data_IF_711557748790
#
_entry.id   IF_711557748790
#
_cell.length_a   1.000
_cell.length_b   1.000
_cell.length_c   1.000
_cell.angle_alpha   90.00
_cell.angle_beta   90.00
_cell.angle_gamma   90.00
#
_symmetry.space_group_name_H-M   'P 1'
#
loop_
_entity.id
_entity.type
_entity.pdbx_description
1 polymer ?
#
# COMPACT_ATOMS: atom_id res chain seq x y z
N UNK A 1 -9.22 -11.66 -36.29
CA UNK A 1 -9.14 -10.58 -35.51
C UNK A 1 -8.81 -9.38 -36.68
N UNK A 2 -8.60 -8.28 -36.07
CA UNK A 2 -9.03 -6.66 -36.54
C UNK A 2 -8.09 -6.33 -36.34
N UNK A 3 -6.91 -6.17 -36.44
CA UNK A 3 -5.62 -5.60 -36.69
C UNK A 3 -5.66 -4.03 -36.73
N UNK A 4 -5.75 -3.23 -35.86
CA UNK A 4 -5.49 -1.94 -36.23
C UNK A 4 -3.76 -1.20 -35.83
N UNK A 5 -3.65 -0.56 -37.10
CA UNK A 5 -1.95 -0.57 -37.51
C UNK A 5 -2.04 0.95 -37.80
N UNK A 6 -1.28 1.97 -36.67
CA UNK A 6 -1.13 3.13 -36.64
C UNK A 6 0.49 3.21 -37.85
N UNK A 7 0.09 4.72 -38.37
CA UNK A 7 1.23 4.89 -39.53
C UNK A 7 2.38 5.70 -38.56
N UNK A 8 2.80 6.75 -39.07
CA UNK A 8 3.67 8.05 -38.48
C UNK A 8 2.98 8.32 -37.21
N UNK A 9 1.57 7.99 -36.93
CA UNK A 9 0.85 8.45 -35.73
C UNK A 9 0.46 7.28 -35.08
N UNK A 10 0.64 7.44 -33.97
CA UNK A 10 -0.02 6.05 -32.46
C UNK A 10 -1.78 5.58 -33.03
N UNK A 11 -1.12 4.24 -33.27
CA UNK A 11 -2.93 3.58 -33.53
C UNK A 11 -3.93 3.48 -32.21
N UNK A 12 -4.98 4.49 -32.56
CA UNK A 12 -6.34 4.62 -31.94
C UNK A 12 -7.52 3.88 -32.49
N UNK A 13 -8.05 3.46 -30.99
CA UNK A 13 -9.73 2.90 -31.57
C UNK A 13 -10.25 3.95 -30.75
N UNK A 14 -11.13 4.77 -31.48
CA UNK A 14 -12.48 5.48 -31.01
C UNK A 14 -13.64 5.41 -31.28
N UNK A 15 -14.51 5.02 -29.85
CA UNK A 15 -15.95 4.89 -29.82
C UNK A 15 -16.12 6.11 -29.66
N UNK A 16 -16.89 6.81 -30.70
CA UNK A 16 -17.67 7.95 -30.39
C UNK A 16 -19.10 7.72 -30.01
N UNK A 17 -19.52 8.88 -29.14
CA UNK A 17 -21.37 9.12 -29.51
C UNK A 17 -21.93 9.04 -30.71
N UNK A 18 -23.22 8.88 -30.94
CA UNK A 18 -24.34 8.73 -31.93
C UNK A 18 -23.86 9.67 -33.29
N UNK A 19 -24.16 11.12 -32.27
CA UNK A 19 -23.65 12.11 -33.40
C UNK A 19 -22.39 12.67 -33.49
N UNK A 20 -21.03 11.48 -33.57
CA UNK A 20 -20.20 11.38 -33.97
C UNK A 20 -19.13 12.66 -33.19
N UNK A 21 -19.47 13.70 -31.93
CA UNK A 21 -18.88 14.78 -31.46
C UNK A 21 -17.79 14.80 -30.15
N UNK A 22 -17.99 13.59 -29.67
CA UNK A 22 -17.10 13.07 -28.73
C UNK A 22 -17.09 11.39 -28.44
N UNK A 23 -15.83 11.29 -28.08
CA UNK A 23 -15.73 9.30 -27.81
C UNK A 23 -14.59 9.73 -26.95
N UNK A 24 -14.72 7.83 -26.83
CA UNK A 24 -13.62 7.28 -25.51
C UNK A 24 -12.57 6.41 -26.25
N UNK A 25 -11.19 7.10 -26.33
CA UNK A 25 -10.17 6.84 -27.42
C UNK A 25 -9.46 5.66 -26.30
N UNK A 26 -8.67 4.41 -26.80
CA UNK A 26 -7.69 3.99 -26.48
C UNK A 26 -6.98 3.70 -27.52
N UNK A 27 -5.68 4.50 -27.09
CA UNK A 27 -4.29 4.89 -27.66
C UNK A 27 -3.53 3.98 -27.58
N UNK A 28 -2.67 3.55 -28.15
CA UNK A 28 -1.26 3.18 -27.89
C UNK A 28 0.14 4.35 -28.02
N UNK A 29 1.36 3.76 -27.38
CA UNK A 29 2.43 4.89 -27.60
C UNK A 29 2.80 5.39 -29.43
N UNK A 30 3.51 6.33 -29.36
CA UNK A 30 4.05 6.79 -30.55
C UNK A 30 4.58 5.80 -30.99
N UNK A 31 4.89 6.02 -32.38
CA UNK A 31 5.93 4.58 -32.96
C UNK A 31 7.26 4.68 -32.69
N UNK A 32 8.16 6.19 -32.07
CA UNK A 32 9.15 6.25 -31.89
C UNK A 32 9.17 4.99 -30.61
N UNK A 33 8.47 4.77 -29.96
CA UNK A 33 8.80 4.13 -28.50
C UNK A 33 9.43 2.78 -28.45
N UNK A 34 8.84 2.18 -29.93
CA UNK A 34 9.20 0.91 -29.79
C UNK A 34 8.86 -0.23 -29.09
N UNK A 35 7.39 0.07 -27.85
CA UNK A 35 7.17 -0.62 -27.29
C UNK A 35 6.03 -1.38 -27.53
N UNK A 36 5.52 -2.44 -26.95
CA UNK A 36 4.31 -2.99 -26.79
C UNK A 36 3.50 -2.68 -25.63
N UNK A 37 2.40 -2.79 -25.35
CA UNK A 37 1.70 -2.87 -24.40
C UNK A 37 0.34 -3.19 -24.36
N UNK A 38 0.39 -4.21 -23.69
CA UNK A 38 -1.09 -5.05 -23.71
C UNK A 38 -1.96 -4.56 -22.40
N UNK A 39 -3.22 -3.95 -23.10
CA UNK A 39 -4.42 -4.20 -21.81
C UNK A 39 -5.22 -4.91 -21.87
N UNK A 40 -5.10 -5.96 -20.77
CA UNK A 40 -6.17 -7.44 -20.45
C UNK A 40 -7.33 -6.79 -19.90
N UNK A 41 -8.33 -7.01 -20.68
CA UNK A 41 -9.74 -6.55 -20.27
C UNK A 41 -9.90 -8.01 -19.37
N UNK A 42 -10.68 -8.05 -18.40
CA UNK A 42 -11.40 -8.90 -17.31
C UNK A 42 -12.20 -9.95 -18.61
N UNK A 43 -12.01 -11.27 -18.38
CA UNK A 43 -12.78 -12.33 -19.50
C UNK A 43 -14.23 -12.26 -18.19
N UNK A 44 -14.06 -12.19 -16.65
CA UNK A 44 -15.15 -12.43 -15.81
C UNK A 44 -14.87 -11.40 -14.89
N UNK A 45 -15.68 -10.88 -14.41
CA UNK A 45 -15.99 -10.09 -12.81
C UNK A 45 -15.51 -10.44 -12.32
N UNK A 46 -13.91 -10.01 -11.68
CA UNK A 46 -13.80 -11.44 -10.84
C UNK A 46 -13.48 -10.77 -9.25
N UNK A 47 -13.99 -11.48 -8.29
CA UNK A 47 -13.66 -11.33 -6.99
C UNK A 47 -12.58 -11.83 -6.30
N UNK A 48 -11.79 -12.02 -7.10
CA UNK A 48 -10.24 -12.64 -6.78
C UNK A 48 -9.05 -12.16 -7.70
N UNK A 49 -9.37 -11.25 -9.20
CA UNK A 49 -7.65 -10.40 -9.31
C UNK A 49 -8.44 -8.96 -9.55
N UNK A 50 -7.44 -8.16 -9.68
CA UNK A 50 -7.42 -6.67 -9.98
C UNK A 50 -8.11 -6.39 -11.59
N UNK A 51 -9.13 -5.25 -11.36
CA UNK A 51 -9.23 -4.45 -12.22
C UNK A 51 -8.41 -3.81 -12.57
N UNK A 52 -7.36 -3.93 -14.09
CA UNK A 52 -5.93 -3.26 -14.23
C UNK A 52 -6.25 -1.84 -14.92
N UNK A 53 -7.12 -1.12 -14.21
CA UNK A 53 -7.74 0.24 -14.71
C UNK A 53 -8.26 0.91 -13.50
N UNK A 54 -7.50 1.23 -12.46
CA UNK A 54 -7.74 2.48 -11.26
C UNK A 54 -7.79 3.64 -12.35
N UNK A 55 -8.58 4.40 -12.92
CA UNK A 55 -9.13 5.49 -13.04
C UNK A 55 -9.06 6.97 -11.96
N UNK A 56 -8.76 7.45 -12.06
CA UNK A 56 -8.57 8.41 -11.25
C UNK A 56 -10.07 9.35 -12.22
N UNK A 57 -10.22 11.09 -11.54
CA UNK A 57 -10.98 11.73 -11.97
C UNK A 57 -10.32 12.69 -12.60
N UNK A 58 -10.66 13.99 -13.26
CA UNK A 58 -9.92 14.48 -13.66
C UNK A 58 -9.05 15.60 -13.33
N UNK A 59 -8.94 15.38 -11.65
CA UNK A 59 -8.10 16.02 -11.11
C UNK A 59 -7.20 15.01 -10.35
N UNK A 60 -7.19 13.72 -10.68
CA UNK A 60 -6.27 12.67 -10.11
C UNK A 60 -6.56 12.15 -9.22
N UNK A 61 -7.74 12.10 -8.56
CA UNK A 61 -8.23 11.26 -7.53
C UNK A 61 -8.89 10.22 -7.60
N UNK A 62 -8.77 8.76 -6.96
CA UNK A 62 -9.33 7.81 -7.05
C UNK A 62 -10.31 7.55 -6.06
N UNK A 63 -11.41 7.33 -6.20
CA UNK A 63 -12.33 6.71 -4.74
C UNK A 63 -12.82 5.59 -5.37
N UNK A 64 -13.07 5.15 -4.05
CA UNK A 64 -13.29 4.14 -3.71
C UNK A 64 -15.04 4.11 -3.25
N UNK A 65 -16.13 3.77 -3.58
CA UNK A 65 -17.46 4.26 -3.07
C UNK A 65 -18.17 3.22 -2.59
N UNK A 66 -17.57 1.77 -2.23
CA UNK A 66 -17.34 0.99 -1.41
C UNK A 66 -16.56 0.84 -0.84
N UNK A 67 -16.49 -0.52 0.34
CA UNK A 67 -15.54 -1.11 0.83
C UNK A 67 -14.20 -1.38 0.36
N UNK A 68 -13.02 -1.46 1.43
CA UNK A 68 -12.03 -1.80 0.42
C UNK A 68 -11.83 -2.87 1.02
N UNK A 69 -11.22 -3.75 0.45
CA UNK A 69 -10.57 -5.24 1.22
C UNK A 69 -8.84 -5.16 0.90
N UNK A 70 -8.26 -5.13 2.12
CA UNK A 70 -6.63 -5.52 1.58
C UNK A 70 -6.42 -6.85 2.44
N UNK A 71 -5.10 -7.26 1.89
CA UNK A 71 -4.55 -8.51 2.64
C UNK A 71 -3.78 -7.94 3.78
N UNK A 72 -3.44 -8.72 4.80
CA UNK A 72 -2.30 -8.11 6.22
C UNK A 72 -1.42 -9.00 5.64
N UNK A 73 0.00 -8.58 5.56
CA UNK A 73 0.84 -8.61 5.40
C UNK A 73 1.66 -9.13 6.52
N UNK A 74 1.81 -10.19 7.04
CA UNK A 74 2.18 -10.98 8.56
C UNK A 74 3.64 -10.66 7.99
N UNK A 75 4.42 -10.52 9.10
CA UNK A 75 6.20 -10.13 9.08
C UNK A 75 6.80 -11.18 10.20
N UNK A 76 7.89 -11.15 10.12
CA UNK A 76 8.80 -12.23 10.81
C UNK A 76 10.02 -11.65 11.58
N UNK A 77 10.02 -11.90 12.60
CA UNK A 77 11.77 -11.53 13.14
C UNK A 77 12.69 -12.55 13.17
N UNK A 78 14.27 -12.39 12.92
CA UNK A 78 15.13 -12.70 13.31
C UNK A 78 16.50 -12.09 13.67
N UNK A 79 17.41 -12.39 14.79
CA UNK A 79 18.33 -11.60 15.00
C UNK A 79 17.75 -10.46 15.68
N UNK A 80 16.87 -10.53 16.44
CA UNK A 80 16.31 -9.18 17.17
C UNK A 80 15.92 -8.14 16.25
N UNK A 81 15.71 -8.90 15.30
CA UNK A 81 15.61 -7.57 14.06
C UNK A 81 13.89 -7.91 12.99
N UNK A 82 13.34 -7.00 12.88
CA UNK A 82 12.32 -7.07 11.46
C UNK A 82 11.91 -5.76 11.14
N UNK A 83 11.56 -5.77 9.51
CA UNK A 83 11.83 -5.01 8.60
C UNK A 83 10.08 -4.79 8.29
N UNK A 84 9.71 -3.60 8.42
CA UNK A 84 8.59 -3.11 7.56
C UNK A 84 8.45 -2.59 6.27
N UNK A 85 8.24 -2.87 4.95
CA UNK A 85 8.76 -2.70 3.81
C UNK A 85 7.11 -1.76 3.49
N UNK A 86 7.26 -0.69 3.30
CA UNK A 86 5.44 -0.10 2.66
C UNK A 86 5.13 -0.69 1.41
N UNK A 87 6.23 -1.30 0.44
CA UNK A 87 5.71 -1.33 -0.99
C UNK A 87 5.15 -3.13 -0.55
N UNK A 88 5.16 -4.04 0.51
CA UNK A 88 4.58 -4.99 0.40
C UNK A 88 3.05 -5.14 1.74
N UNK A 89 2.61 -3.79 1.77
CA UNK A 89 1.36 -3.98 2.35
C UNK A 89 1.10 -2.13 3.16
N UNK A 90 0.14 -2.05 3.38
CA UNK A 90 0.05 -0.83 4.79
C UNK A 90 -1.31 -1.53 6.08
N UNK A 91 -0.94 -2.67 6.01
CA UNK A 91 -1.70 -3.62 6.81
C UNK A 91 -0.76 -4.67 7.79
N UNK A 92 0.00 -4.66 8.81
CA UNK A 92 1.18 -5.53 9.05
C UNK A 92 0.22 -6.57 10.46
N UNK A 93 1.45 -7.20 10.47
CA UNK A 93 0.83 -8.31 11.29
C UNK A 93 2.22 -8.38 11.88
N UNK A 94 2.49 -8.91 13.36
CA UNK A 94 3.69 -9.23 14.20
C UNK A 94 3.22 -10.24 15.22
N UNK A 95 3.22 -11.43 15.36
CA UNK A 95 4.12 -12.10 16.58
C UNK A 95 5.31 -12.18 16.85
N UNK A 96 5.02 -11.66 18.19
CA UNK A 96 6.88 -11.18 18.47
C UNK A 96 7.25 -12.61 19.32
N UNK A 97 8.45 -13.18 18.27
CA UNK A 97 9.13 -14.34 19.12
C UNK A 97 10.15 -14.02 20.10
N UNK A 98 10.85 -12.96 19.86
CA UNK A 98 11.87 -12.18 20.45
C UNK A 98 11.78 -10.69 20.68
N UNK A 99 12.62 -10.26 21.12
CA UNK A 99 12.58 -8.72 21.44
C UNK A 99 13.25 -8.47 19.87
N UNK A 100 12.35 -6.96 19.60
CA UNK A 100 12.46 -6.92 18.12
C UNK A 100 12.67 -5.08 18.14
N UNK A 101 13.78 -5.11 17.05
CA UNK A 101 14.21 -4.06 16.89
C UNK A 101 13.45 -3.85 15.05
N UNK A 102 12.56 -2.62 14.80
CA UNK A 102 11.86 -2.39 13.50
C UNK A 102 12.98 -1.39 12.42
N UNK A 103 12.65 -1.93 11.64
CA UNK A 103 13.03 -1.11 10.34
C UNK A 103 12.28 -1.22 9.56
N UNK A 104 11.82 0.44 9.56
CA UNK A 104 11.06 0.79 8.39
C UNK A 104 11.02 1.06 7.15
N UNK A 105 10.78 0.84 6.14
CA UNK A 105 11.46 0.76 4.35
C UNK A 105 10.75 1.39 3.64
N UNK A 106 10.68 1.84 2.50
CA UNK A 106 10.52 2.17 1.29
C UNK A 106 9.19 2.89 1.36
N UNK A 107 9.05 4.11 2.40
CA UNK A 107 8.14 5.20 2.25
C UNK A 107 7.62 5.94 0.87
N UNK A 108 6.60 6.56 0.59
CA UNK A 108 6.57 7.28 -0.59
C UNK A 108 7.73 8.25 -0.30
N UNK A 109 7.93 8.61 -1.39
CA UNK A 109 9.44 9.70 -1.43
C UNK A 109 8.09 11.45 -1.07
N UNK A 110 8.81 11.99 -0.50
CA UNK A 110 8.48 13.27 -0.06
C UNK A 110 7.38 14.20 -1.35
N UNK A 111 6.58 14.61 -0.47
CA UNK A 111 5.91 15.33 -0.65
C UNK A 111 4.31 14.46 -1.14
N UNK A 112 4.51 12.94 -0.96
CA UNK A 112 3.44 12.11 -0.81
C UNK A 112 3.53 11.31 1.08
N UNK A 113 2.38 10.59 0.91
CA UNK A 113 2.34 9.90 1.77
C UNK A 113 2.11 8.46 2.16
N UNK A 114 2.84 7.91 3.13
CA UNK A 114 2.38 6.72 3.49
C UNK A 114 2.03 6.77 4.76
N UNK A 115 0.88 5.66 4.85
CA UNK A 115 0.48 5.04 6.35
C UNK A 115 0.33 4.07 6.35
N UNK A 116 0.45 3.18 7.57
CA UNK A 116 0.31 1.81 7.81
C UNK A 116 0.01 2.00 8.89
N UNK A 117 -0.89 0.29 9.81
CA UNK A 117 -1.22 -0.27 10.61
C UNK A 117 -0.12 -1.30 11.25
N UNK A 118 -0.14 -1.47 12.48
CA UNK A 118 1.10 -2.64 13.00
C UNK A 118 -0.13 -3.37 13.79
N UNK A 119 -0.27 -4.53 13.72
CA UNK A 119 -1.29 -5.40 14.84
C UNK A 119 0.35 -6.27 15.15
N UNK A 120 0.72 -5.72 16.39
CA UNK A 120 1.61 -6.67 17.74
C UNK A 120 0.76 -8.02 18.82
N UNK A 121 1.37 -9.10 18.46
CA UNK A 121 0.98 -10.08 19.57
C UNK A 121 2.13 -10.63 20.18
N UNK A 122 2.19 -10.39 21.34
CA UNK A 122 2.82 -11.24 21.92
C UNK A 122 2.97 -12.98 22.18
N UNK A 123 3.99 -13.48 22.29
CA UNK A 123 3.88 -14.95 22.48
C UNK A 123 3.75 -15.60 24.11
N UNK A 124 4.42 -16.52 24.73
CA UNK A 124 4.17 -16.59 25.69
C UNK A 124 5.06 -15.83 26.47
N UNK A 125 6.11 -15.74 26.12
CA UNK A 125 6.72 -14.34 26.89
C UNK A 125 7.09 -13.22 26.70
N UNK A 126 6.98 -12.31 27.76
CA UNK A 126 7.00 -10.90 27.57
C UNK A 126 8.03 -10.10 26.64
N UNK A 127 7.87 -10.08 25.65
CA UNK A 127 8.64 -9.46 24.50
C UNK A 127 8.93 -7.32 24.36
N UNK A 128 10.06 -6.99 23.59
CA UNK A 128 10.06 -5.48 23.68
C UNK A 128 10.54 -5.36 22.53
N UNK A 129 9.75 -3.80 22.09
CA UNK A 129 10.07 -2.79 20.69
C UNK A 129 10.94 -2.42 20.88
N UNK A 130 11.95 -2.01 20.09
CA UNK A 130 12.48 -0.82 20.24
C UNK A 130 11.82 -0.66 18.63
N UNK A 131 11.93 0.54 18.25
CA UNK A 131 10.89 1.48 17.54
C UNK A 131 12.41 2.29 16.80
N UNK A 132 12.53 2.60 15.47
CA UNK A 132 13.01 3.05 15.04
C UNK A 132 13.41 4.89 15.47
N UNK A 133 14.66 5.29 15.30
CA UNK A 133 14.86 6.49 15.98
C UNK A 133 13.84 8.00 15.21
N UNK A 134 13.13 8.10 14.43
CA UNK A 134 13.09 8.40 13.32
C UNK A 134 10.96 8.59 14.12
N UNK A 135 10.75 7.60 14.68
CA UNK A 135 9.59 7.55 15.38
C UNK A 135 9.35 8.65 16.03
N UNK A 136 8.53 9.72 15.99
CA UNK A 136 8.25 10.38 16.71
C UNK A 136 6.28 9.75 17.24
N UNK A 137 6.59 9.85 18.92
CA UNK A 137 5.38 9.71 19.62
C UNK A 137 5.29 10.61 20.78
N UNK A 138 3.67 10.49 20.85
CA UNK A 138 3.04 11.66 21.80
C UNK A 138 4.36 11.91 23.42
N UNK A 139 4.27 13.24 23.35
CA UNK A 139 5.57 13.82 24.31
C UNK A 139 6.75 12.84 24.12
N UNK A 140 7.13 12.60 23.17
CA UNK A 140 8.67 11.72 22.97
C UNK A 140 8.53 10.44 23.39
N UNK A 141 7.36 9.75 24.12
CA UNK A 141 7.81 8.71 24.66
C UNK A 141 7.22 7.49 24.12
N UNK A 142 7.99 6.64 23.58
CA UNK A 142 7.14 5.00 23.13
C UNK A 142 5.90 4.52 24.05
N UNK A 143 4.85 3.87 23.19
CA UNK A 143 4.17 3.15 24.58
C UNK A 143 4.49 1.96 25.19
N UNK A 144 4.36 1.60 26.29
CA UNK A 144 4.94 0.44 27.12
C UNK A 144 3.40 -0.48 26.63
N UNK A 145 4.46 -1.64 26.30
CA UNK A 145 3.57 -2.87 25.37
C UNK A 145 2.64 -3.86 26.08
N UNK A 146 1.83 -4.48 25.97
CA UNK A 146 1.28 -5.54 26.75
C UNK A 146 2.04 -6.42 26.73
N UNK A 147 1.93 -6.85 28.31
CA UNK A 147 2.77 -8.08 28.23
C UNK A 147 2.15 -9.63 28.50
N UNK A 148 1.18 -9.69 28.77
CA UNK A 148 0.14 -10.94 29.01
C UNK A 148 0.66 -12.08 27.41
N UNK A 149 0.54 -13.07 28.09
CA UNK A 149 0.81 -14.52 26.67
C UNK A 149 -0.13 -14.01 25.83
N UNK A 150 0.27 -14.02 24.44
CA UNK A 150 -0.94 -13.36 23.79
C UNK A 150 -1.63 -12.16 23.54
N UNK A 151 -1.09 -11.07 24.22
CA UNK A 151 -1.36 -9.80 24.24
C UNK A 151 -1.52 -9.04 23.26
N UNK A 152 -2.48 -8.81 22.91
CA UNK A 152 -2.39 -7.55 21.23
C UNK A 152 -2.29 -6.01 21.69
N UNK A 153 -1.42 -5.30 21.15
CA UNK A 153 -1.55 -4.19 20.47
C UNK A 153 -1.26 -3.64 19.11
N UNK A 154 -2.08 -2.71 18.99
CA UNK A 154 -2.12 -1.95 17.50
C UNK A 154 -1.63 -0.82 17.47
N UNK A 155 -0.97 -0.33 16.61
CA UNK A 155 -0.27 0.70 16.50
C UNK A 155 -0.54 1.34 14.76
N UNK A 156 0.03 2.83 14.84
CA UNK A 156 -0.73 3.09 13.33
C UNK A 156 0.68 4.52 13.39
N UNK A 157 1.25 4.00 11.70
CA UNK A 157 2.38 5.15 11.84
C UNK A 157 2.25 5.83 10.17
N UNK A 158 2.62 7.05 10.07
CA UNK A 158 2.03 7.53 9.51
C UNK A 158 3.38 8.83 9.11
N UNK A 159 3.67 9.08 7.61
CA UNK A 159 4.68 9.83 7.26
C UNK A 159 4.10 10.71 5.68
N UNK A 160 5.39 11.82 6.08
CA UNK A 160 4.98 12.92 4.83
C UNK A 160 5.98 13.47 4.30
N UNK A 161 7.43 12.61 4.61
CA UNK A 161 8.54 13.38 4.60
C UNK A 161 9.65 12.23 3.63
N UNK A 162 9.22 11.47 2.95
CA UNK A 162 9.88 10.07 2.93
C UNK A 162 10.77 9.33 4.02
N UNK A 163 10.17 9.07 5.00
CA UNK A 163 10.56 8.14 6.26
C UNK A 163 11.78 9.26 7.43
N UNK A 164 11.70 10.25 6.95
CA UNK A 164 12.41 10.81 8.20
C UNK A 164 12.21 11.05 8.89
N UNK A 165 10.83 11.43 9.27
CA UNK A 165 10.00 11.06 10.40
C UNK A 165 8.94 10.76 10.42
N UNK A 166 7.86 9.54 11.33
CA UNK A 166 7.16 8.74 11.36
C UNK A 166 6.08 9.29 12.74
N UNK A 167 5.47 9.93 12.82
CA UNK A 167 4.44 10.06 13.25
C UNK A 167 3.99 8.96 14.08
N UNK A 168 4.25 8.20 15.41
CA UNK A 168 3.55 6.91 15.99
C UNK A 168 2.28 6.94 16.63
N UNK A 169 1.51 6.58 16.87
CA UNK A 169 0.06 6.30 17.68
C UNK A 169 -0.33 4.87 18.14
N UNK A 170 -0.83 5.06 19.26
CA UNK A 170 -1.32 3.94 19.61
C UNK A 170 -2.50 3.77 19.66
N UNK A 171 -3.24 2.96 18.97
CA UNK A 171 -4.35 2.47 18.08
C UNK A 171 -5.33 2.18 18.87
N UNK A 172 -4.33 1.08 19.76
CA UNK A 172 -5.08 -0.13 20.67
C UNK A 172 -4.40 -0.63 21.41
N UNK A 173 -4.87 -0.76 23.07
CA UNK A 173 -3.70 -1.58 23.68
C UNK A 173 -4.50 -3.03 24.65
N UNK A 174 -3.84 -3.90 25.30
CA UNK A 174 -4.35 -4.81 25.38
C UNK A 174 -5.48 -5.49 25.36
N UNK A 175 -5.82 -5.58 23.69
CA UNK A 175 -6.91 -5.75 23.01
C UNK A 175 -7.29 -7.31 23.23
N UNK A 176 -8.45 -8.09 23.64
CA UNK A 176 -8.87 -9.20 23.97
C UNK A 176 -9.33 -10.23 22.59
#
# INVERSE_FOLDING_TARGET
FTELYGNTNAGTIRFNCESNSHGVTVQGPAHSAAATYTVKLPDTLGLTQASGIVTSDANGVVTFDNGKIEESTAITSSSNAATINLRDGDNFTHTLSENVTYTFSNPAASGKVSAFSLKVTQDSTARTITWPSSVDWAAATAPTLTTTSGGVDVFVFVTYDGGTTYYGFTAGQAMG
#
